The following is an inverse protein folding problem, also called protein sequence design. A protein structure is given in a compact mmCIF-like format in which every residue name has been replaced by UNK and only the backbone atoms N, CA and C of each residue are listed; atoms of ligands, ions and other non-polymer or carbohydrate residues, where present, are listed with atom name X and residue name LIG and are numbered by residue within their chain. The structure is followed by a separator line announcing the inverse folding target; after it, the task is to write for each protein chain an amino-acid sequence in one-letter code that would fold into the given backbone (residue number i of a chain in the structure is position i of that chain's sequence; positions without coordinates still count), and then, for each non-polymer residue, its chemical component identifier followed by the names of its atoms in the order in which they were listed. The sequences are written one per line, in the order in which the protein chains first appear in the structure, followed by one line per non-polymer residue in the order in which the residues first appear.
data_IF_535584100330
#
_entry.id   IF_535584100330
#
_cell.length_a   1.000
_cell.length_b   1.000
_cell.length_c   1.000
_cell.angle_alpha   90.00
_cell.angle_beta   90.00
_cell.angle_gamma   90.00
#
_symmetry.space_group_name_H-M   'P 1'
#
loop_
_entity.id
_entity.type
_entity.pdbx_description
1 polymer ?
#
# COMPACT_ATOMS: atom_id res chain seq x y z
N UNK A 1 -40.60 -13.69 29.20
CA UNK A 1 -39.75 -12.85 29.87
C UNK A 1 -38.70 -13.66 30.01
N UNK A 2 -37.51 -12.84 28.42
CA UNK A 2 -36.04 -13.40 28.57
C UNK A 2 -35.32 -13.48 29.67
N UNK A 3 -34.83 -13.91 30.40
CA UNK A 3 -34.34 -14.00 31.46
C UNK A 3 -32.68 -13.31 31.28
N UNK A 4 -32.47 -11.76 31.75
CA UNK A 4 -31.43 -10.93 31.62
C UNK A 4 -29.83 -11.72 31.27
N UNK A 5 -30.13 -12.50 31.83
CA UNK A 5 -28.72 -13.41 31.50
C UNK A 5 -28.53 -13.70 30.15
N UNK A 6 -29.57 -14.43 29.43
CA UNK A 6 -29.55 -14.39 28.37
C UNK A 6 -29.38 -13.67 27.17
N UNK A 7 -30.31 -12.64 27.54
CA UNK A 7 -30.09 -11.23 27.01
C UNK A 7 -28.60 -10.56 26.68
N UNK A 8 -28.03 -10.67 27.86
CA UNK A 8 -26.39 -10.32 28.10
C UNK A 8 -25.14 -11.35 27.19
N UNK A 9 -25.58 -12.95 26.98
CA UNK A 9 -25.13 -13.94 25.92
C UNK A 9 -25.32 -13.44 24.64
N UNK A 10 -26.30 -12.76 24.66
CA UNK A 10 -26.48 -12.81 22.74
C UNK A 10 -25.72 -11.57 22.54
N UNK A 11 -25.86 -10.61 23.69
CA UNK A 11 -25.44 -9.39 23.20
C UNK A 11 -23.55 -9.36 22.99
N UNK A 12 -22.81 -10.01 24.15
CA UNK A 12 -21.39 -10.63 23.75
C UNK A 12 -21.40 -11.41 22.53
N UNK A 13 -22.13 -11.97 22.22
CA UNK A 13 -22.10 -12.70 21.06
C UNK A 13 -21.79 -12.13 19.49
N UNK A 14 -22.85 -11.40 19.94
CA UNK A 14 -22.43 -10.15 18.55
C UNK A 14 -21.36 -9.50 18.36
N UNK A 15 -21.39 -9.32 19.73
CA UNK A 15 -19.75 -8.12 19.53
C UNK A 15 -18.68 -8.93 19.39
N UNK A 16 -18.29 -10.04 19.80
CA UNK A 16 -17.29 -11.27 19.51
C UNK A 16 -17.54 -11.22 18.18
N UNK A 17 -18.69 -11.24 17.21
CA UNK A 17 -18.97 -11.84 15.75
C UNK A 17 -18.51 -11.04 15.01
N UNK A 18 -19.04 -9.69 15.33
CA UNK A 18 -18.65 -7.93 14.63
C UNK A 18 -17.33 -7.72 14.19
N UNK A 19 -15.94 -8.49 15.36
CA UNK A 19 -14.88 -8.16 15.26
C UNK A 19 -13.77 -8.87 13.65
N UNK A 20 -14.65 -10.32 13.73
CA UNK A 20 -14.17 -10.80 12.28
C UNK A 20 -14.29 -10.61 11.25
N UNK A 21 -15.18 -9.18 11.00
CA UNK A 21 -15.77 -8.90 9.57
C UNK A 21 -14.43 -7.31 9.74
N UNK A 22 -13.63 -6.89 10.59
CA UNK A 22 -12.75 -5.82 10.56
C UNK A 22 -11.61 -6.72 10.21
N UNK A 23 -11.40 -7.80 9.49
CA UNK A 23 -9.63 -7.63 8.90
C UNK A 23 -9.47 -6.61 8.35
N UNK A 24 -7.88 -6.55 8.42
CA UNK A 24 -7.55 -5.34 7.98
C UNK A 24 -7.34 -5.90 6.61
N UNK A 25 -7.72 -5.31 5.59
CA UNK A 25 -6.83 -5.50 4.27
C UNK A 25 -5.28 -5.65 3.95
N UNK A 26 -5.20 -6.60 3.37
CA UNK A 26 -3.76 -6.88 3.51
C UNK A 26 -3.43 -6.13 2.25
N UNK A 27 -2.07 -5.16 2.57
CA UNK A 27 -1.57 -4.38 1.54
C UNK A 27 -1.39 -4.68 0.76
N UNK A 28 -1.50 -4.59 -0.50
CA UNK A 28 -0.71 -4.63 -2.12
C UNK A 28 0.75 -4.01 -2.04
N UNK A 29 1.30 -5.10 -2.22
CA UNK A 29 2.96 -4.92 -2.22
C UNK A 29 3.16 -4.27 -3.88
N UNK A 30 3.93 -3.10 -3.48
CA UNK A 30 4.36 -2.50 -5.01
C UNK A 30 5.39 -1.63 -4.79
N UNK A 31 6.11 -2.47 -6.09
CA UNK A 31 7.30 -1.14 -6.12
C UNK A 31 7.35 -0.41 -7.56
N UNK A 32 7.55 0.75 -6.56
CA UNK A 32 8.00 1.97 -7.93
C UNK A 32 9.29 2.25 -7.77
N UNK A 33 9.75 2.21 -9.24
CA UNK A 33 11.28 2.93 -9.33
C UNK A 33 11.56 4.18 -9.44
N UNK A 34 12.22 4.85 -9.34
CA UNK A 34 13.09 6.10 -9.43
C UNK A 34 14.23 6.43 -10.00
N UNK A 35 14.68 7.22 -11.28
CA UNK A 35 15.18 6.75 -11.70
C UNK A 35 16.82 7.97 -11.84
N UNK A 36 16.63 9.02 -10.83
CA UNK A 36 17.57 10.02 -10.60
C UNK A 36 17.45 10.43 -8.76
N UNK A 37 18.15 11.24 -8.52
CA UNK A 37 18.14 11.47 -6.65
C UNK A 37 18.18 13.25 -7.23
N UNK A 38 17.25 14.00 -7.14
CA UNK A 38 16.22 15.36 -7.41
C UNK A 38 15.25 15.12 -6.63
N UNK A 39 15.18 16.51 -6.11
CA UNK A 39 14.16 17.51 -5.69
C UNK A 39 12.53 16.98 -6.73
N UNK A 40 12.36 16.67 -7.46
CA UNK A 40 11.69 15.57 -8.58
C UNK A 40 11.25 14.73 -8.11
N UNK A 41 11.36 14.06 -7.42
CA UNK A 41 11.31 12.57 -6.72
C UNK A 41 10.38 12.87 -5.58
N UNK A 42 10.90 13.64 -5.12
CA UNK A 42 10.32 14.26 -3.85
C UNK A 42 8.71 13.62 -3.44
N UNK A 43 7.58 14.15 -4.19
CA UNK A 43 6.10 13.37 -3.90
C UNK A 43 6.26 12.12 -3.62
N UNK A 44 6.94 11.62 -4.19
CA UNK A 44 7.14 9.78 -3.75
C UNK A 44 7.28 9.73 -2.22
N UNK A 45 8.24 9.74 -2.21
CA UNK A 45 8.37 9.72 -0.31
C UNK A 45 7.87 10.74 0.43
N UNK A 46 7.25 11.88 -0.26
CA UNK A 46 6.09 12.79 0.90
C UNK A 46 4.91 11.68 0.75
N UNK A 47 4.46 11.12 0.13
CA UNK A 47 3.39 10.09 -0.27
C UNK A 47 3.88 8.85 0.95
N UNK A 48 4.94 8.33 0.77
CA UNK A 48 5.02 7.34 1.43
C UNK A 48 5.42 7.71 3.13
N UNK A 49 5.77 8.53 3.02
CA UNK A 49 6.18 9.21 4.84
C UNK A 49 4.85 9.53 5.43
N UNK A 50 3.95 10.51 4.24
CA UNK A 50 2.71 10.58 4.91
C UNK A 50 1.31 9.44 4.98
N UNK A 51 1.63 8.13 4.67
CA UNK A 51 0.78 7.21 4.80
C UNK A 51 -0.48 7.22 3.67
N UNK A 52 0.03 8.25 2.74
CA UNK A 52 -0.96 7.89 1.26
C UNK A 52 -0.93 6.87 0.98
N UNK A 53 0.07 5.92 0.33
CA UNK A 53 -0.23 4.29 -0.07
C UNK A 53 -0.95 3.79 0.79
N UNK A 54 -0.68 3.47 1.99
CA UNK A 54 -1.01 2.73 3.16
C UNK A 54 -3.03 2.89 2.84
N UNK A 55 -3.08 4.37 3.12
CA UNK A 55 -4.24 5.01 3.14
C UNK A 55 -5.44 3.98 1.84
N UNK A 56 -4.21 4.10 0.72
CA UNK A 56 -5.18 3.03 -0.53
C UNK A 56 -4.96 1.85 -0.67
N UNK A 57 -4.37 0.99 0.48
CA UNK A 57 -4.29 -0.03 0.64
C UNK A 57 -3.01 -0.63 -0.28
N UNK A 58 -1.78 0.02 -0.41
CA UNK A 58 -0.77 -0.03 -0.69
C UNK A 58 0.36 -0.35 -0.15
N UNK A 59 1.33 -1.13 0.03
CA UNK A 59 2.80 -1.38 0.49
C UNK A 59 4.11 -0.85 -0.08
N UNK A 60 4.52 0.49 -0.27
CA UNK A 60 5.07 0.71 -1.46
C UNK A 60 6.65 1.03 -0.88
N UNK A 61 7.77 -0.39 -1.93
CA UNK A 61 8.85 -0.27 -1.88
C UNK A 61 9.05 1.10 -3.09
N UNK A 62 10.15 2.34 -2.28
CA UNK A 62 10.66 3.03 -3.86
C UNK A 62 11.97 2.58 -3.91
N UNK A 63 12.19 2.20 -5.23
CA UNK A 63 13.95 1.87 -5.33
C UNK A 63 14.10 2.80 -6.53
N UNK A 64 15.63 2.70 -5.75
CA UNK A 64 16.27 3.81 -6.61
C UNK A 64 17.11 2.49 -8.22
N UNK A 65 16.61 2.82 -9.58
CA UNK A 65 17.36 2.19 -10.57
C UNK A 65 16.94 3.33 -11.90
N UNK A 66 18.70 3.38 -12.32
CA UNK A 66 18.52 4.57 -13.59
C UNK A 66 18.15 3.53 -14.47
N UNK A 67 18.69 4.31 -15.78
CA UNK A 67 18.39 3.06 -16.93
C UNK A 67 19.71 2.52 -17.00
N UNK A 68 19.54 1.13 -17.67
CA UNK A 68 18.38 0.39 -17.84
C UNK A 68 17.43 -0.21 -16.86
N UNK A 69 18.09 -0.34 -15.67
CA UNK A 69 17.80 -1.16 -14.60
C UNK A 69 15.88 -0.65 -14.21
N UNK A 70 15.84 0.57 -14.20
CA UNK A 70 14.22 0.56 -14.12
C UNK A 70 13.69 0.25 -14.59
N UNK A 71 13.95 0.02 -16.21
CA UNK A 71 12.74 -0.38 -17.70
C UNK A 71 13.02 -1.99 -17.59
N UNK A 72 13.78 -2.49 -16.98
CA UNK A 72 14.14 -4.14 -16.38
C UNK A 72 13.35 -4.83 -15.53
N UNK A 73 13.31 -3.51 -14.73
CA UNK A 73 11.96 -4.42 -13.35
C UNK A 73 10.62 -3.97 -13.96
N UNK A 74 10.32 -3.40 -14.93
CA UNK A 74 8.83 -3.25 -14.97
C UNK A 74 8.79 -4.35 -16.19
N UNK A 75 9.77 -5.04 -16.88
CA UNK A 75 9.56 -5.90 -17.92
C UNK A 75 9.55 -7.26 -17.16
N UNK A 76 10.60 -7.12 -16.08
CA UNK A 76 10.51 -8.42 -15.63
C UNK A 76 9.34 -8.55 -14.26
N UNK A 77 8.62 -7.12 -14.23
CA UNK A 77 7.81 -7.81 -13.07
C UNK A 77 8.28 -7.43 -11.68
N UNK A 78 8.91 -6.85 -11.69
CA UNK A 78 10.18 -6.72 -10.40
C UNK A 78 9.21 -4.97 -9.47
N UNK A 79 9.09 -4.13 -10.85
CA UNK A 79 8.41 -3.02 -10.79
C UNK A 79 7.19 -2.86 -11.40
N UNK A 80 6.32 -2.41 -10.59
CA UNK A 80 4.82 -2.10 -11.49
C UNK A 80 4.87 -0.33 -11.60
N UNK A 81 6.09 0.40 -11.40
CA UNK A 81 6.37 1.29 -12.11
C UNK A 81 7.20 1.87 -12.22
N UNK A 82 7.52 2.90 -13.18
CA UNK A 82 8.75 3.61 -13.09
C UNK A 82 8.54 5.39 -13.13
N UNK A 83 9.09 6.40 -11.87
CA UNK A 83 8.56 7.67 -12.38
C UNK A 83 10.00 8.18 -12.72
N UNK A 84 9.77 8.47 -14.15
CA UNK A 84 10.65 8.66 -15.12
C UNK A 84 10.18 10.55 -15.62
N UNK A 85 11.08 11.40 -16.18
CA UNK A 85 11.21 12.46 -16.67
C UNK A 85 10.83 11.84 -17.74
N UNK A 86 10.04 13.00 -18.76
CA UNK A 86 9.84 12.66 -20.23
C UNK A 86 11.64 12.55 -21.08
N UNK A 87 12.54 13.18 -20.96
CA UNK A 87 14.23 13.09 -21.53
C UNK A 87 14.71 11.78 -21.00
N UNK A 88 13.93 11.02 -19.96
CA UNK A 88 14.55 9.89 -19.35
C UNK A 88 13.75 8.46 -20.13
N UNK A 89 12.60 8.72 -20.45
CA UNK A 89 11.82 7.48 -21.57
C UNK A 89 11.96 8.03 -23.03
N UNK A 90 12.62 9.01 -23.46
CA UNK A 90 13.24 9.49 -25.09
C UNK A 90 14.44 9.05 -25.42
#
# INVERSE_FOLDING_TARGET
MLSRHRLVFFTAAILVGAGAWLQPQPLKKVTIVYPNRSGSQWPLFIAKEGGYYQKHGLEVTLQFGVHPTGIAMLVSGEGQMVNSSLEQLM
#
